data_IF_144755297758
#
_entry.id   IF_144755297758
#
_cell.length_a   1.000
_cell.length_b   1.000
_cell.length_c   1.000
_cell.angle_alpha   90.00
_cell.angle_beta   90.00
_cell.angle_gamma   90.00
#
_symmetry.space_group_name_H-M   'P 1'
#
loop_
_entity.id
_entity.type
_entity.pdbx_description
1 polymer ?
#
# COMPACT_ATOMS: atom_id res chain seq x y z
N UNK A 1 -77.34 -6.24 -35.07
CA UNK A 1 -76.28 -6.57 -36.01
C UNK A 1 -75.38 -5.78 -35.44
N UNK A 2 -75.32 -5.34 -33.81
CA UNK A 2 -74.36 -4.16 -32.94
C UNK A 2 -73.98 -4.14 -31.94
N UNK A 3 -74.22 -5.43 -31.28
CA UNK A 3 -74.34 -5.55 -29.64
C UNK A 3 -73.18 -6.36 -29.36
N UNK A 4 -72.62 -6.90 -30.40
CA UNK A 4 -71.05 -7.87 -30.50
C UNK A 4 -69.60 -7.61 -30.06
N UNK A 5 -69.31 -6.42 -30.51
CA UNK A 5 -68.23 -5.97 -30.60
C UNK A 5 -68.06 -4.63 -29.61
N UNK A 6 -68.61 -4.35 -29.14
CA UNK A 6 -68.49 -3.50 -27.31
C UNK A 6 -67.44 -4.66 -26.21
N UNK A 7 -68.10 -5.94 -26.47
CA UNK A 7 -67.22 -7.03 -25.26
C UNK A 7 -66.08 -7.36 -25.70
N UNK A 8 -65.99 -7.61 -26.91
CA UNK A 8 -64.37 -7.90 -27.51
C UNK A 8 -63.13 -6.94 -27.37
N UNK A 9 -63.74 -5.60 -27.89
CA UNK A 9 -62.91 -4.88 -27.39
C UNK A 9 -62.41 -4.12 -26.11
N UNK A 10 -63.32 -4.59 -24.94
CA UNK A 10 -63.37 -4.58 -23.57
C UNK A 10 -62.43 -5.31 -23.19
N UNK A 11 -62.82 -6.47 -23.25
CA UNK A 11 -61.69 -7.96 -22.94
C UNK A 11 -60.23 -7.49 -23.68
N UNK A 12 -60.07 -7.16 -24.66
CA UNK A 12 -58.71 -6.96 -25.63
C UNK A 12 -58.37 -5.79 -24.24
N UNK A 13 -58.72 -4.74 -24.19
CA UNK A 13 -58.23 -3.79 -23.17
C UNK A 13 -57.84 -4.06 -21.67
N UNK A 14 -58.87 -5.15 -21.08
CA UNK A 14 -58.42 -5.69 -20.24
C UNK A 14 -57.14 -7.02 -20.18
N UNK A 15 -56.76 -7.31 -21.21
CA UNK A 15 -55.65 -8.28 -21.62
C UNK A 15 -54.24 -7.29 -22.25
N UNK A 16 -54.12 -6.25 -22.16
CA UNK A 16 -53.23 -5.23 -22.24
C UNK A 16 -52.30 -4.77 -20.72
N UNK A 17 -53.33 -4.46 -20.29
CA UNK A 17 -52.97 -4.51 -18.95
C UNK A 17 -51.54 -5.49 -18.70
N UNK A 18 -50.60 -5.56 -19.49
CA UNK A 18 -49.48 -6.02 -18.75
C UNK A 18 -48.68 -5.05 -17.93
N UNK A 19 -49.19 -6.01 -16.56
CA UNK A 19 -48.23 -5.52 -15.69
C UNK A 19 -46.87 -4.68 -16.15
N UNK A 20 -46.20 -3.90 -16.37
CA UNK A 20 -44.85 -3.38 -16.00
C UNK A 20 -44.88 -3.96 -14.33
N UNK A 21 -44.47 -4.79 -14.41
CA UNK A 21 -43.61 -4.85 -12.88
C UNK A 21 -42.33 -4.63 -13.25
N UNK A 22 -42.87 -3.51 -13.25
CA UNK A 22 -41.74 -2.45 -12.32
C UNK A 22 -41.15 -2.90 -11.47
N UNK A 23 -39.89 -3.89 -11.50
CA UNK A 23 -39.46 -4.07 -10.48
C UNK A 23 -39.08 -3.21 -9.25
N UNK A 24 -40.33 -2.92 -7.92
CA UNK A 24 -39.94 -2.53 -7.12
C UNK A 24 -38.92 -2.50 -6.29
N UNK A 25 -38.13 -1.82 -6.12
CA UNK A 25 -36.57 -2.17 -5.63
C UNK A 25 -37.14 -2.10 -4.26
N UNK A 26 -36.71 -3.09 -3.31
CA UNK A 26 -36.80 -3.86 -2.08
C UNK A 26 -37.22 -2.52 -0.95
N UNK A 27 -38.14 -2.09 -0.40
CA UNK A 27 -38.51 -0.75 0.28
C UNK A 27 -37.16 -0.89 1.21
N UNK A 28 -36.75 -1.73 2.06
CA UNK A 28 -35.55 -1.10 2.87
C UNK A 28 -34.35 -0.95 2.02
N UNK A 29 -34.03 -1.30 0.67
CA UNK A 29 -32.98 -0.70 0.15
C UNK A 29 -33.35 0.72 -0.78
N UNK A 30 -34.50 1.10 -1.17
CA UNK A 30 -34.68 2.31 -1.29
C UNK A 30 -35.36 2.94 -0.66
N UNK A 31 -35.17 2.83 0.81
CA UNK A 31 -35.32 4.07 2.07
C UNK A 31 -33.55 3.93 2.46
N UNK A 32 -32.79 3.18 2.24
CA UNK A 32 -31.75 3.27 1.76
C UNK A 32 -30.76 4.18 1.15
N UNK A 33 -31.01 3.93 0.40
CA UNK A 33 -30.31 4.90 -0.97
C UNK A 33 -31.30 6.40 -0.91
N UNK A 34 -32.27 6.55 -0.28
CA UNK A 34 -32.80 7.82 -0.08
C UNK A 34 -31.88 8.68 1.31
N UNK A 35 -31.97 7.82 2.30
CA UNK A 35 -31.06 8.31 3.46
C UNK A 35 -29.84 8.28 3.06
N UNK A 36 -28.95 7.41 1.98
CA UNK A 36 -27.81 8.39 1.53
C UNK A 36 -27.51 9.28 0.58
N UNK A 37 -29.07 9.39 -0.09
CA UNK A 37 -28.70 10.66 -1.01
C UNK A 37 -29.34 12.20 -0.09
N UNK A 38 -30.02 11.87 0.90
CA UNK A 38 -29.79 13.05 2.05
C UNK A 38 -28.72 13.17 2.86
N UNK A 39 -27.76 12.00 3.18
CA UNK A 39 -26.58 12.83 4.00
C UNK A 39 -25.38 13.10 3.28
N UNK A 40 -25.58 12.61 1.71
CA UNK A 40 -24.69 12.98 1.34
C UNK A 40 -24.62 14.30 -0.11
N UNK A 41 -23.72 15.33 -0.47
CA UNK A 41 -24.04 16.75 -1.03
C UNK A 41 -22.81 16.92 -2.05
N UNK A 42 -23.01 16.59 -3.63
CA UNK A 42 -22.19 17.12 -4.59
C UNK A 42 -21.37 18.36 -4.20
N UNK A 43 -19.63 17.94 -4.30
CA UNK A 43 -19.07 19.51 -4.05
C UNK A 43 -18.99 20.13 -5.05
N UNK A 44 -18.98 21.50 -5.24
CA UNK A 44 -18.72 22.49 -6.52
C UNK A 44 -18.21 22.21 -7.56
N UNK A 45 -18.82 21.55 -9.08
CA UNK A 45 -18.52 21.67 -9.87
C UNK A 45 -18.48 19.40 -10.16
N UNK A 46 -19.15 18.84 -9.24
CA UNK A 46 -19.89 17.62 -9.30
C UNK A 46 -20.90 17.45 -9.46
N UNK A 47 -21.34 16.75 -10.40
CA UNK A 47 -23.30 16.62 -10.47
C UNK A 47 -23.75 15.59 -10.92
N UNK A 48 -23.22 14.19 -9.63
CA UNK A 48 -23.52 13.34 -9.33
C UNK A 48 -24.79 12.79 -9.35
N UNK A 49 -25.32 13.43 -8.24
CA UNK A 49 -26.76 12.94 -7.76
C UNK A 49 -27.60 13.89 -8.44
N UNK A 50 -27.33 14.81 -9.38
CA UNK A 50 -28.10 15.35 -10.52
C UNK A 50 -29.24 14.42 -10.78
N UNK A 51 -28.70 12.83 -11.45
CA UNK A 51 -29.33 11.77 -12.06
C UNK A 51 -30.44 11.08 -11.00
N UNK A 52 -30.23 11.28 -9.64
CA UNK A 52 -30.65 10.35 -8.16
C UNK A 52 -32.54 10.98 -8.42
N UNK A 53 -33.41 11.10 -9.44
CA UNK A 53 -34.78 10.92 -9.27
C UNK A 53 -35.15 10.06 -8.73
N UNK A 54 -35.96 10.19 -7.35
CA UNK A 54 -36.60 9.08 -6.93
C UNK A 54 -38.22 9.02 -7.34
N UNK A 55 -38.79 9.50 -8.37
CA UNK A 55 -39.49 9.10 -8.85
C UNK A 55 -39.37 8.37 -10.46
N UNK A 56 -38.01 8.02 -10.81
CA UNK A 56 -37.35 6.80 -11.70
C UNK A 56 -37.53 5.51 -10.70
N UNK A 57 -37.11 4.47 -11.81
CA UNK A 57 -36.57 3.18 -10.96
C UNK A 57 -34.53 3.40 -10.17
N UNK A 58 -34.48 3.30 -8.84
CA UNK A 58 -33.27 3.75 -8.42
C UNK A 58 -32.53 2.26 -9.16
N UNK A 59 -32.42 1.45 -9.46
CA UNK A 59 -31.50 0.64 -10.26
C UNK A 59 -30.86 1.62 -11.54
N UNK A 60 -31.47 2.25 -12.08
CA UNK A 60 -30.81 3.36 -13.05
C UNK A 60 -29.73 4.41 -13.02
N UNK A 61 -29.80 4.25 -11.30
CA UNK A 61 -29.25 5.59 -10.96
C UNK A 61 -27.56 5.49 -11.13
N UNK A 62 -26.98 6.49 -11.63
CA UNK A 62 -25.88 6.18 -11.53
C UNK A 62 -24.56 5.69 -10.43
N UNK A 63 -23.92 4.69 -10.66
CA UNK A 63 -22.90 3.89 -9.30
C UNK A 63 -23.88 3.22 -8.78
N UNK A 64 -25.58 3.00 -8.84
CA UNK A 64 -26.61 2.02 -8.29
C UNK A 64 -26.05 0.51 -9.27
N UNK A 65 -25.77 -0.30 -8.42
CA UNK A 65 -26.36 -1.73 -9.42
C UNK A 65 -27.12 -2.51 -8.46
N UNK A 66 -28.36 -3.20 -8.97
CA UNK A 66 -29.40 -4.22 -8.81
C UNK A 66 -28.83 -5.34 -9.08
N UNK A 67 -29.53 -6.63 -8.14
CA UNK A 67 -29.75 -7.96 -9.01
C UNK A 67 -30.93 -8.54 -8.24
N UNK A 68 -31.99 -7.94 -9.11
CA UNK A 68 -33.91 -8.45 -9.36
C UNK A 68 -33.80 -7.26 -8.46
N UNK A 69 -34.72 -7.43 -7.28
CA UNK A 69 -35.02 -6.53 -6.33
C UNK A 69 -34.07 -5.74 -5.13
N UNK A 70 -33.04 -6.09 -5.41
CA UNK A 70 -31.94 -5.93 -4.42
C UNK A 70 -30.76 -5.19 -4.52
N UNK A 71 -30.17 -3.84 -4.02
CA UNK A 71 -29.20 -3.54 -4.74
C UNK A 71 -27.68 -4.36 -4.23
N UNK A 72 -26.74 -4.61 -4.79
CA UNK A 72 -26.15 -5.70 -4.87
C UNK A 72 -24.76 -4.81 -4.66
N UNK A 73 -24.30 -3.72 -5.71
CA UNK A 73 -22.99 -2.64 -5.45
C UNK A 73 -23.43 -1.15 -5.32
N UNK A 74 -22.94 -0.25 -4.67
CA UNK A 74 -22.86 1.59 -4.55
C UNK A 74 -21.17 1.31 -5.04
N UNK A 75 -21.74 2.65 -5.88
CA UNK A 75 -19.84 3.78 -6.45
C UNK A 75 -20.50 5.26 -6.43
N UNK A 76 -20.14 5.83 -5.23
CA UNK A 76 -20.30 6.77 -4.86
C UNK A 76 -19.67 8.48 -5.94
N UNK A 77 -19.85 8.85 -6.46
CA UNK A 77 -19.23 9.96 -6.97
C UNK A 77 -18.55 9.81 -8.30
N UNK A 78 -18.32 10.63 -9.30
CA UNK A 78 -18.00 10.35 -10.74
C UNK A 78 -16.23 9.65 -10.48
N UNK A 79 -16.06 9.02 -10.95
CA UNK A 79 -14.00 8.43 -11.06
C UNK A 79 -13.69 9.00 -12.16
N UNK A 80 -14.05 9.95 -12.63
CA UNK A 80 -13.12 10.85 -13.72
C UNK A 80 -12.18 12.11 -13.19
N UNK A 81 -10.69 11.73 -13.57
CA UNK A 81 -9.98 12.39 -13.24
C UNK A 81 -10.63 13.99 -12.80
N UNK A 82 -10.59 14.66 -11.77
CA UNK A 82 -10.46 16.30 -11.41
C UNK A 82 -12.08 16.55 -11.03
N UNK A 83 -12.97 15.41 -11.02
CA UNK A 83 -14.53 15.39 -10.43
C UNK A 83 -13.81 15.99 -8.68
N UNK A 84 -14.24 16.49 -8.51
CA UNK A 84 -14.56 17.46 -7.04
C UNK A 84 -14.70 16.22 -5.58
N UNK A 85 -15.75 15.07 -6.28
CA UNK A 85 -16.05 14.25 -5.21
C UNK A 85 -17.12 14.54 -4.74
N UNK A 86 -17.67 13.96 -3.70
CA UNK A 86 -18.74 14.32 -2.75
C UNK A 86 -18.42 14.60 -1.21
N UNK A 87 -19.21 15.43 -0.44
CA UNK A 87 -18.96 16.14 1.21
C UNK A 87 -20.43 15.32 1.84
N UNK A 88 -20.27 15.92 2.96
CA UNK A 88 -21.48 14.70 3.88
C UNK A 88 -20.89 14.07 4.96
N UNK A 89 -21.94 12.87 5.08
CA UNK A 89 -21.42 12.06 5.85
C UNK A 89 -21.81 10.62 5.90
N UNK A 90 -21.33 9.24 5.90
CA UNK A 90 -22.33 8.00 5.49
C UNK A 90 -23.15 7.87 6.19
N UNK A 91 -24.53 7.45 6.22
CA UNK A 91 -25.61 7.26 7.23
C UNK A 91 -25.09 5.76 7.29
N UNK A 92 -26.05 5.65 9.13
CA UNK A 92 -25.65 4.09 9.34
C UNK A 92 -26.86 3.08 8.59
N UNK A 93 -27.87 3.88 7.92
CA UNK A 93 -28.87 3.27 7.26
C UNK A 93 -28.42 2.44 6.19
N UNK A 94 -26.80 2.67 5.63
CA UNK A 94 -26.37 1.50 4.49
C UNK A 94 -26.23 -0.15 5.30
N UNK A 95 -26.83 -0.43 6.59
CA UNK A 95 -26.35 -1.29 6.96
C UNK A 95 -27.80 -2.35 6.70
N UNK A 96 -28.69 -1.46 6.07
CA UNK A 96 -30.52 -1.97 5.57
C UNK A 96 -30.15 -2.70 4.34
N UNK A 97 -28.78 -2.41 3.30
CA UNK A 97 -28.87 -2.88 2.06
C UNK A 97 -27.72 -4.27 1.83
N UNK A 98 -29.33 -4.90 2.70
CA UNK A 98 -28.75 -6.57 3.15
C UNK A 98 -28.21 -7.26 1.51
N UNK A 99 -28.08 -7.25 1.05
CA UNK A 99 -27.41 -7.61 -0.59
C UNK A 99 -26.24 -7.34 -0.68
N UNK A 100 -25.65 -5.98 -0.29
CA UNK A 100 -24.61 -5.11 -0.77
C UNK A 100 -23.29 -5.70 -0.67
N UNK A 101 -23.09 -5.94 -1.61
CA UNK A 101 -21.98 -6.84 -1.83
C UNK A 101 -20.19 -5.91 -2.07
N UNK A 102 -20.69 -4.66 -2.50
CA UNK A 102 -19.50 -3.54 -3.01
C UNK A 102 -19.90 -2.53 -2.43
N UNK A 103 -18.91 -1.42 -1.74
CA UNK A 103 -19.28 -0.22 -1.45
C UNK A 103 -18.32 0.61 -1.97
N UNK A 104 -17.70 1.85 -3.28
CA UNK A 104 -16.53 2.48 -3.31
C UNK A 104 -17.61 4.26 -3.28
N UNK A 105 -16.53 5.07 -2.68
CA UNK A 105 -16.86 6.33 -2.92
C UNK A 105 -15.36 6.50 -3.49
N UNK A 106 -15.52 7.80 -3.94
CA UNK A 106 -14.15 8.29 -4.65
C UNK A 106 -13.70 9.15 -3.94
N UNK A 107 -12.09 9.66 -3.96
CA UNK A 107 -11.80 10.76 -3.46
C UNK A 107 -12.67 12.25 -3.11
N UNK A 108 -12.69 12.35 -1.66
CA UNK A 108 -13.67 14.14 -1.61
C UNK A 108 -13.26 14.54 -0.30
N UNK A 109 -14.38 15.30 0.16
CA UNK A 109 -14.70 15.61 1.62
C UNK A 109 -15.63 14.95 2.42
N UNK A 110 -16.14 13.35 2.09
CA UNK A 110 -17.07 13.21 3.12
C UNK A 110 -16.23 12.92 4.24
N UNK A 111 -17.13 13.00 5.67
CA UNK A 111 -16.66 13.01 6.68
C UNK A 111 -17.37 12.30 7.67
N UNK A 112 -16.42 12.12 8.81
CA UNK A 112 -17.28 11.78 9.85
C UNK A 112 -16.78 10.07 10.19
N UNK A 113 -17.42 9.37 10.81
CA UNK A 113 -16.85 8.14 11.48
C UNK A 113 -17.55 6.57 10.69
N UNK A 114 -16.64 6.08 10.24
CA UNK A 114 -17.67 4.83 9.18
C UNK A 114 -18.85 4.45 10.55
N UNK A 115 -19.65 4.01 9.69
CA UNK A 115 -20.57 3.53 10.28
C UNK A 115 -20.70 1.82 11.15
N UNK A 116 -21.09 1.84 12.63
CA UNK A 116 -20.51 1.09 13.54
C UNK A 116 -21.52 -0.55 12.58
N UNK A 117 -22.81 -0.34 12.05
CA UNK A 117 -23.38 -1.06 11.08
C UNK A 117 -23.39 -1.05 10.09
N UNK A 118 -22.52 -2.04 9.02
CA UNK A 118 -22.34 -2.09 7.31
C UNK A 118 -23.08 -3.53 7.13
N UNK A 119 -23.27 -3.47 5.88
CA UNK A 119 -23.87 -4.86 5.82
C UNK A 119 -22.94 -6.28 5.64
N UNK A 120 -23.64 -7.20 6.15
CA UNK A 120 -23.00 -8.34 6.44
C UNK A 120 -22.26 -9.11 5.38
N UNK A 121 -22.88 -8.62 4.23
CA UNK A 121 -22.07 -9.03 2.63
C UNK A 121 -21.38 -9.04 2.42
N UNK A 122 -20.28 -7.43 2.57
CA UNK A 122 -20.00 -7.18 1.91
C UNK A 122 -18.56 -7.58 1.71
N UNK A 123 -18.07 -7.75 0.18
CA UNK A 123 -17.04 -7.92 -0.28
C UNK A 123 -15.63 -7.27 -0.68
N UNK A 124 -16.05 -6.18 -0.81
CA UNK A 124 -15.09 -5.12 -1.05
C UNK A 124 -16.11 -3.84 -0.64
N UNK A 125 -14.81 -3.13 -0.01
CA UNK A 125 -15.17 -1.83 0.64
C UNK A 125 -14.14 -0.41 0.42
N UNK A 126 -13.84 0.47 -0.16
CA UNK A 126 -13.48 1.65 -0.96
C UNK A 126 -13.37 2.87 -0.55
N UNK A 127 -13.06 3.39 0.64
CA UNK A 127 -13.31 4.46 1.26
C UNK A 127 -12.07 5.04 0.93
N UNK A 128 -11.51 5.21 0.38
CA UNK A 128 -9.83 6.01 0.41
C UNK A 128 -10.41 7.44 0.13
N UNK A 129 -9.38 8.53 0.31
CA UNK A 129 -8.92 9.81 0.07
C UNK A 129 -10.05 11.02 0.44
N UNK A 130 -10.93 10.81 2.03
CA UNK A 130 -12.12 11.14 2.24
C UNK A 130 -10.91 12.14 3.61
N UNK A 131 -12.30 12.27 4.24
CA UNK A 131 -11.84 12.71 5.45
C UNK A 131 -12.48 11.73 7.17
N UNK A 132 -12.73 10.89 6.50
CA UNK A 132 -13.43 10.11 7.58
C UNK A 132 -12.33 10.06 9.14
N UNK A 133 -13.23 9.52 9.80
CA UNK A 133 -12.26 9.88 11.06
C UNK A 133 -13.04 8.93 12.04
N UNK A 134 -12.42 9.22 13.79
CA UNK A 134 -13.06 8.36 14.75
C UNK A 134 -11.82 6.63 14.67
N UNK A 135 -12.48 6.01 15.14
CA UNK A 135 -11.77 4.63 15.33
C UNK A 135 -12.07 3.38 14.64
N UNK A 136 -11.49 2.74 14.34
CA UNK A 136 -11.55 0.88 13.13
C UNK A 136 -12.72 0.68 14.73
N UNK A 137 -14.07 0.24 14.09
CA UNK A 137 -14.36 -0.54 15.54
C UNK A 137 -14.23 -1.84 15.13
N UNK A 138 -14.66 -2.71 16.56
CA UNK A 138 -14.62 -3.94 16.55
C UNK A 138 -15.88 -4.45 15.36
N UNK A 139 -16.91 -4.34 15.43
CA UNK A 139 -17.75 -4.18 14.69
C UNK A 139 -17.59 -5.00 13.04
N UNK A 140 -16.29 -4.34 12.62
CA UNK A 140 -15.89 -4.72 11.36
C UNK A 140 -15.62 -6.35 11.21
N UNK A 141 -15.86 -7.02 12.16
CA UNK A 141 -15.74 -8.27 12.26
C UNK A 141 -16.68 -8.92 11.86
N UNK A 142 -18.06 -8.16 11.76
CA UNK A 142 -19.28 -8.96 11.16
C UNK A 142 -19.16 -8.93 9.63
N UNK A 143 -18.30 -8.23 8.97
CA UNK A 143 -18.12 -8.45 7.49
C UNK A 143 -16.86 -10.09 7.28
N UNK A 144 -17.65 -11.19 7.34
CA UNK A 144 -17.11 -11.75 7.12
C UNK A 144 -16.56 -12.36 6.07
N UNK A 145 -17.42 -11.85 5.07
CA UNK A 145 -17.29 -11.96 3.68
C UNK A 145 -16.23 -10.83 3.15
N UNK A 146 -15.89 -9.87 3.51
CA UNK A 146 -14.97 -8.68 3.63
C UNK A 146 -14.08 -9.50 2.61
N UNK A 147 -13.20 -9.16 1.33
CA UNK A 147 -12.00 -9.59 0.48
C UNK A 147 -11.10 -8.38 0.43
N UNK A 148 -11.16 -6.87 0.38
CA UNK A 148 -10.92 -6.08 -0.08
C UNK A 148 -11.21 -5.03 0.93
N UNK A 149 -10.56 -3.88 2.19
CA UNK A 149 -11.14 -3.20 2.78
C UNK A 149 -9.99 -1.94 1.88
N UNK A 150 -9.99 -0.83 1.54
CA UNK A 150 -9.17 -0.17 1.49
C UNK A 150 -9.97 1.68 2.38
N UNK A 151 -9.23 1.73 3.02
CA UNK A 151 -9.55 3.19 4.31
C UNK A 151 -8.55 4.42 3.92
N UNK A 152 -7.38 3.86 2.96
CA UNK A 152 -6.17 4.94 2.89
C UNK A 152 -6.63 5.94 2.36
N UNK A 153 -5.70 7.61 3.10
CA UNK A 153 -5.53 8.86 2.75
C UNK A 153 -7.18 8.82 3.63
N UNK A 154 -7.11 8.75 4.77
CA UNK A 154 -8.04 9.13 5.78
C UNK A 154 -7.67 9.87 6.67
N UNK A 155 -8.48 10.21 8.05
CA UNK A 155 -8.50 10.80 9.40
C UNK A 155 -8.37 9.75 10.30
N UNK A 156 -8.79 8.30 10.34
CA UNK A 156 -8.96 7.20 11.04
C UNK A 156 -7.84 7.39 11.88
N UNK A 157 -8.21 6.95 13.50
CA UNK A 157 -6.85 6.82 14.92
C UNK A 157 -7.43 6.30 15.87
N UNK A 158 -6.56 5.92 16.39
CA UNK A 158 -6.63 4.84 17.71
C UNK A 158 -5.85 3.44 17.01
N UNK A 159 -5.88 2.08 17.86
CA UNK A 159 -5.30 1.32 17.42
C UNK A 159 -6.32 0.16 16.76
N UNK A 160 -5.47 -0.08 15.80
CA UNK A 160 -5.58 -1.52 14.98
C UNK A 160 -6.54 -3.17 15.46
N UNK A 161 -7.92 -3.09 15.53
CA UNK A 161 -8.71 -3.77 15.96
C UNK A 161 -7.97 -5.25 15.57
N UNK A 162 -7.35 -6.27 16.76
CA UNK A 162 -7.33 -7.77 16.03
C UNK A 162 -8.06 -8.63 15.46
N UNK A 163 -9.42 -8.22 15.46
CA UNK A 163 -10.04 -8.72 15.19
C UNK A 163 -10.62 -8.92 13.86
N UNK A 164 -9.81 -7.56 13.07
CA UNK A 164 -10.50 -7.32 11.50
C UNK A 164 -8.80 -8.13 11.28
N UNK A 165 -7.77 -8.37 11.50
CA UNK A 165 -6.75 -9.03 11.20
C UNK A 165 -6.74 -10.55 11.33
N UNK A 166 -8.35 -10.76 11.89
CA UNK A 166 -8.93 -12.38 11.91
C UNK A 166 -10.27 -12.64 10.73
N UNK A 167 -10.37 -11.41 9.89
CA UNK A 167 -11.40 -12.17 9.04
C UNK A 167 -11.10 -13.38 7.88
N UNK A 168 -12.07 -14.05 8.00
CA UNK A 168 -11.67 -14.90 6.94
C UNK A 168 -11.37 -15.08 5.88
N UNK A 169 -11.65 -14.29 5.30
CA UNK A 169 -11.90 -14.15 3.65
C UNK A 169 -10.61 -12.60 3.14
N UNK A 170 -10.33 -11.56 4.27
CA UNK A 170 -10.05 -10.54 4.61
C UNK A 170 -8.48 -10.58 3.14
N UNK A 171 -7.93 -10.34 1.83
CA UNK A 171 -7.23 -10.56 1.48
C UNK A 171 -6.05 -9.39 1.03
N UNK A 172 -6.96 -8.10 1.04
CA UNK A 172 -6.49 -6.73 0.75
C UNK A 172 -6.74 -6.10 1.71
N UNK A 173 -5.77 -5.23 2.77
CA UNK A 173 -6.01 -4.46 3.89
C UNK A 173 -5.29 -3.23 3.66
N UNK A 174 -5.76 -1.82 2.96
CA UNK A 174 -4.83 -0.90 2.89
C UNK A 174 -5.68 0.44 3.83
N UNK A 175 -4.75 0.55 5.13
CA UNK A 175 -4.75 1.74 5.85
C UNK A 175 -3.82 2.82 5.76
N UNK A 176 -3.26 2.93 4.88
CA UNK A 176 -2.33 3.81 5.03
C UNK A 176 -2.62 5.43 4.63
N UNK A 177 -1.83 6.54 5.08
CA UNK A 177 -2.15 7.74 5.49
C UNK A 177 -3.23 7.98 6.21
N UNK A 178 -3.12 7.27 7.63
CA UNK A 178 -3.80 7.58 8.61
C UNK A 178 -3.32 8.27 9.82
N UNK A 179 -3.87 8.26 10.97
CA UNK A 179 -3.42 8.65 12.18
C UNK A 179 -3.36 7.55 13.32
N UNK A 180 -3.57 6.10 12.70
CA UNK A 180 -3.55 4.59 13.48
C UNK A 180 -1.99 4.40 14.06
N UNK A 181 -2.94 4.50 15.26
CA UNK A 181 -1.50 4.19 16.67
C UNK A 181 -2.02 2.88 17.05
N UNK A 182 -0.39 2.76 18.16
CA UNK A 182 -0.45 1.51 19.15
C UNK A 182 0.46 0.52 17.87
N UNK A 183 0.14 -1.06 18.74
CA UNK A 183 0.92 -1.70 17.67
C UNK A 183 -0.11 -2.62 17.05
N UNK A 184 1.14 -2.99 15.67
CA UNK A 184 -0.09 -4.13 14.94
C UNK A 184 -0.66 -5.77 15.44
N UNK A 185 -1.54 -5.53 16.28
CA UNK A 185 -1.71 -7.13 16.96
C UNK A 185 -0.96 -7.80 16.05
N UNK A 186 -0.85 -9.22 17.23
CA UNK A 186 -0.45 -10.69 17.28
C UNK A 186 -1.70 -11.27 16.88
N UNK A 187 -1.25 -12.85 16.45
CA UNK A 187 -2.29 -13.18 15.77
C UNK A 187 -3.59 -12.88 14.64
N UNK A 188 -2.53 -12.29 13.42
CA UNK A 188 -3.24 -11.98 12.24
C UNK A 188 -3.15 -13.35 11.48
N UNK A 189 -4.13 -14.00 11.33
CA UNK A 189 -4.71 -15.25 10.68
C UNK A 189 -6.00 -15.11 9.23
N UNK A 190 -5.90 -13.74 9.23
CA UNK A 190 -6.62 -13.39 7.81
C UNK A 190 -5.49 -13.91 6.71
N UNK A 191 -6.14 -14.11 6.00
CA UNK A 191 -4.86 -15.00 4.87
C UNK A 191 -4.36 -13.36 3.58
N UNK A 192 -4.21 -12.89 4.06
CA UNK A 192 -3.58 -11.54 3.61
C UNK A 192 -2.60 -11.84 2.61
N UNK A 193 -2.70 -11.08 1.41
CA UNK A 193 -2.25 -10.94 -0.12
C UNK A 193 -1.28 -9.84 -0.02
N UNK A 194 -2.00 -8.72 0.44
CA UNK A 194 -1.40 -7.52 0.63
C UNK A 194 -2.13 -6.52 1.74
N UNK A 195 -1.29 -6.34 3.09
CA UNK A 195 -1.00 -5.60 3.59
C UNK A 195 -0.31 -4.22 3.33
N UNK A 196 -0.97 -2.70 3.35
CA UNK A 196 -0.85 -1.41 3.21
C UNK A 196 -1.03 -0.17 4.60
N UNK A 197 -0.32 -0.41 5.59
CA UNK A 197 -0.02 0.88 6.75
C UNK A 197 0.86 1.83 7.03
N UNK A 198 1.50 2.25 6.10
CA UNK A 198 2.11 3.06 5.67
C UNK A 198 1.56 4.27 5.96
N UNK A 199 2.86 5.42 6.33
CA UNK A 199 2.44 6.58 6.82
C UNK A 199 1.45 7.02 8.21
N UNK A 200 1.47 6.29 9.21
CA UNK A 200 0.56 5.77 10.52
C UNK A 200 1.56 6.36 11.21
N UNK A 201 0.82 5.96 12.79
CA UNK A 201 1.80 6.39 14.15
C UNK A 201 1.81 4.77 14.74
N UNK A 202 1.49 3.88 13.93
CA UNK A 202 2.24 2.69 14.48
C UNK A 202 3.29 2.33 15.52
N UNK A 203 3.26 1.85 16.09
CA UNK A 203 4.03 1.30 17.54
C UNK A 203 4.76 -0.16 17.43
N UNK A 204 5.49 -0.47 18.46
CA UNK A 204 6.10 -1.64 18.55
C UNK A 204 6.77 -2.69 17.90
N UNK A 205 6.51 -4.26 18.09
CA UNK A 205 7.43 -4.85 16.83
C UNK A 205 6.09 -5.61 16.08
N UNK A 206 7.00 -5.76 15.23
CA UNK A 206 6.66 -6.08 13.93
C UNK A 206 5.84 -8.53 14.49
N UNK A 207 4.50 -8.22 14.37
CA UNK A 207 3.54 -9.77 14.48
C UNK A 207 4.16 -11.12 13.71
N UNK A 208 4.34 -11.85 13.30
CA UNK A 208 3.81 -13.07 13.18
C UNK A 208 3.08 -12.60 11.90
N UNK A 209 3.30 -12.63 10.62
CA UNK A 209 2.51 -12.11 9.31
C UNK A 209 1.78 -13.21 8.65
N UNK A 210 0.57 -13.61 8.20
CA UNK A 210 0.95 -15.09 6.99
C UNK A 210 1.63 -14.57 5.81
N UNK A 211 1.77 -15.96 5.68
CA UNK A 211 2.93 -16.31 4.67
C UNK A 211 2.56 -16.02 3.10
N UNK A 212 1.25 -15.88 3.36
CA UNK A 212 0.65 -15.47 1.90
C UNK A 212 0.99 -14.31 1.34
N UNK A 213 1.65 -13.57 1.88
CA UNK A 213 1.51 -12.26 1.77
C UNK A 213 2.75 -11.94 0.43
N UNK A 214 2.54 -10.77 -0.36
CA UNK A 214 3.00 -10.48 -1.52
C UNK A 214 3.68 -9.28 -1.89
N UNK A 215 2.66 -8.42 -0.78
CA UNK A 215 2.70 -7.05 -0.83
C UNK A 215 2.88 -6.59 1.07
N UNK A 216 3.87 -5.93 1.43
CA UNK A 216 3.78 -5.54 2.51
C UNK A 216 4.73 -4.03 2.82
N UNK A 217 3.93 -3.26 2.99
CA UNK A 217 4.43 -1.76 2.83
C UNK A 217 3.97 -1.41 4.69
N UNK A 218 4.77 -0.94 5.65
CA UNK A 218 5.00 -0.40 6.95
C UNK A 218 5.21 0.84 7.10
N UNK A 219 5.93 1.57 5.68
CA UNK A 219 6.78 2.80 5.75
C UNK A 219 6.40 3.95 6.93
N UNK A 220 6.98 4.43 7.01
CA UNK A 220 6.98 5.95 7.75
C UNK A 220 5.92 5.33 9.24
N UNK A 221 6.36 4.54 9.73
CA UNK A 221 5.69 5.01 11.37
C UNK A 221 6.58 4.83 12.02
N UNK A 222 6.73 4.25 13.58
CA UNK A 222 7.13 4.06 14.78
C UNK A 222 7.31 2.47 15.37
N UNK A 223 7.84 1.84 14.22
CA UNK A 223 7.69 0.63 14.67
C UNK A 223 9.08 0.09 14.76
N UNK A 224 9.25 -0.87 15.68
CA UNK A 224 11.02 -1.45 16.24
C UNK A 224 11.62 -2.84 16.81
N UNK A 225 12.38 -2.74 16.90
CA UNK A 225 12.95 -4.16 17.31
C UNK A 225 13.03 -5.24 16.10
N UNK A 226 13.64 -6.45 16.20
CA UNK A 226 14.04 -7.05 15.05
C UNK A 226 12.86 -7.66 14.39
N UNK A 227 13.16 -7.95 12.94
CA UNK A 227 12.83 -8.84 11.76
C UNK A 227 12.89 -9.99 11.37
N UNK A 228 14.22 -10.01 11.64
CA UNK A 228 14.22 -11.45 11.53
C UNK A 228 13.76 -12.74 11.56
N UNK A 229 13.14 -13.24 12.13
CA UNK A 229 12.44 -14.40 12.56
C UNK A 229 10.78 -13.96 11.46
N UNK A 230 10.30 -12.95 11.24
CA UNK A 230 9.80 -13.12 10.58
C UNK A 230 9.81 -13.17 9.28
N UNK A 231 10.67 -12.31 8.79
CA UNK A 231 10.74 -11.99 7.14
C UNK A 231 10.88 -13.27 6.55
N UNK A 232 12.00 -13.59 7.26
CA UNK A 232 12.08 -15.58 6.78
C UNK A 232 11.13 -16.60 6.36
N UNK A 233 9.34 -16.29 7.04
CA UNK A 233 8.40 -16.78 6.53
C UNK A 233 7.94 -16.00 5.69
N UNK A 234 8.23 -15.20 5.11
CA UNK A 234 7.18 -14.63 4.02
C UNK A 234 8.05 -14.61 2.47
N UNK A 235 8.27 -16.02 2.03
CA UNK A 235 8.73 -16.30 0.60
C UNK A 235 8.00 -15.86 -0.15
N UNK A 236 6.79 -15.33 -0.59
CA UNK A 236 5.72 -14.95 -1.32
C UNK A 236 5.91 -13.81 -1.51
N UNK A 237 6.62 -13.25 -1.03
CA UNK A 237 6.62 -11.36 -0.93
C UNK A 237 7.44 -10.78 -2.38
N UNK A 238 6.81 -10.31 -3.22
CA UNK A 238 7.06 -9.36 -3.97
C UNK A 238 7.33 -8.25 -4.10
N UNK A 239 6.95 -7.45 -3.14
CA UNK A 239 7.43 -5.81 -2.43
C UNK A 239 7.11 -5.71 -1.41
N UNK A 240 8.40 -5.22 -0.36
CA UNK A 240 8.59 -5.09 0.48
C UNK A 240 8.88 -3.40 1.16
N UNK A 241 8.30 -2.98 1.75
CA UNK A 241 8.75 -1.47 2.58
C UNK A 241 8.48 -1.11 3.81
N UNK A 242 9.55 -1.04 4.23
CA UNK A 242 9.61 -1.18 5.99
C UNK A 242 10.71 -0.02 5.87
N UNK A 243 11.10 1.10 5.07
CA UNK A 243 11.81 2.74 5.36
C UNK A 243 11.14 3.41 6.44
N UNK A 244 11.78 4.31 6.93
CA UNK A 244 11.45 5.15 8.30
C UNK A 244 10.84 4.79 9.28
N UNK A 245 11.63 3.82 9.86
CA UNK A 245 10.88 2.97 10.91
C UNK A 245 12.06 2.89 12.13
N UNK A 246 12.04 2.17 12.99
CA UNK A 246 12.95 2.17 13.83
C UNK A 246 13.08 0.68 14.50
N UNK A 247 13.59 0.09 13.07
CA UNK A 247 13.40 -1.76 13.33
C UNK A 247 15.20 -1.40 13.46
N UNK A 248 15.95 -3.17 13.56
CA UNK A 248 17.04 -3.24 14.16
C UNK A 248 17.62 -4.28 13.86
N UNK A 249 18.71 -4.87 14.26
CA UNK A 249 19.17 -6.18 14.03
C UNK A 249 19.82 -6.57 12.44
N UNK A 250 20.32 -7.76 12.30
CA UNK A 250 20.16 -8.34 11.06
C UNK A 250 19.03 -8.19 9.93
N UNK A 251 19.91 -8.26 8.97
CA UNK A 251 18.70 -8.79 7.75
C UNK A 251 19.68 -10.03 7.72
N UNK A 252 17.63 -11.27 7.45
CA UNK A 252 18.02 -11.98 6.71
C UNK A 252 18.82 -12.56 5.62
N UNK A 253 19.25 -13.86 5.27
CA UNK A 253 20.26 -13.66 4.02
C UNK A 253 19.57 -13.87 2.85
N UNK A 254 18.16 -15.41 3.40
CA UNK A 254 17.07 -15.53 2.28
C UNK A 254 15.92 -14.16 1.94
N UNK A 255 16.15 -13.37 2.49
CA UNK A 255 15.01 -12.06 2.15
C UNK A 255 15.43 -11.73 0.51
N UNK A 256 16.93 -11.86 0.62
CA UNK A 256 17.62 -11.62 -0.60
C UNK A 256 17.45 -12.74 -1.74
N UNK A 257 16.92 -13.69 -1.23
CA UNK A 257 16.69 -15.23 -2.06
C UNK A 257 15.29 -15.19 -2.69
N UNK A 258 14.22 -13.99 -2.22
CA UNK A 258 12.82 -14.00 -2.24
C UNK A 258 12.42 -13.38 -3.70
N UNK A 259 11.32 -13.47 -4.33
CA UNK A 259 11.09 -12.80 -5.95
C UNK A 259 10.99 -11.25 -6.06
N UNK A 260 11.63 -10.88 -4.54
CA UNK A 260 11.47 -9.30 -4.37
C UNK A 260 11.67 -8.37 -5.48
N UNK A 261 10.94 -7.50 -6.39
CA UNK A 261 10.95 -6.56 -6.85
C UNK A 261 11.44 -5.28 -6.44
N UNK A 262 11.13 -5.00 -5.08
CA UNK A 262 11.04 -3.98 -4.79
C UNK A 262 11.34 -4.38 -3.38
N UNK A 263 12.99 -3.90 -2.47
CA UNK A 263 12.91 -3.78 -1.35
C UNK A 263 13.55 -2.73 -0.46
N UNK A 264 12.53 -1.80 0.25
CA UNK A 264 12.66 -1.10 0.65
C UNK A 264 12.58 -0.66 2.10
N UNK A 265 14.26 -0.60 2.59
CA UNK A 265 14.73 -0.49 4.30
C UNK A 265 15.31 0.36 4.92
N UNK A 266 15.66 1.41 4.10
CA UNK A 266 15.73 2.29 4.31
C UNK A 266 15.68 3.47 5.49
N UNK A 267 16.34 4.55 6.39
CA UNK A 267 15.95 4.89 7.14
C UNK A 267 15.62 4.19 8.44
N UNK A 268 16.00 3.23 9.05
CA UNK A 268 16.03 2.41 9.80
C UNK A 268 17.42 2.20 10.87
N UNK A 269 17.33 1.19 12.02
CA UNK A 269 18.40 0.84 12.50
C UNK A 269 19.36 -0.31 12.15
N UNK A 270 19.11 -1.31 10.93
CA UNK A 270 19.38 -2.27 10.56
C UNK A 270 20.81 -2.43 10.95
N UNK A 271 21.61 -3.65 11.23
CA UNK A 271 22.83 -3.47 11.55
C UNK A 271 23.63 -4.88 11.24
N UNK A 272 24.47 -5.16 11.56
CA UNK A 272 25.79 -6.09 11.12
C UNK A 272 25.99 -6.34 9.93
N UNK A 273 26.16 -7.28 8.99
CA UNK A 273 26.85 -7.85 7.76
C UNK A 273 25.54 -8.49 6.66
N UNK A 274 25.58 -7.18 5.77
CA UNK A 274 24.63 -8.59 4.35
C UNK A 274 25.26 -9.60 4.02
N UNK A 275 24.24 -10.29 4.18
CA UNK A 275 24.71 -11.80 3.95
C UNK A 275 23.77 -12.87 3.13
N UNK A 276 23.63 -12.20 1.68
CA UNK A 276 22.51 -12.64 0.90
C UNK A 276 22.76 -14.20 0.73
N UNK A 277 21.69 -15.26 0.83
CA UNK A 277 22.14 -16.57 0.88
C UNK A 277 22.27 -17.11 -0.48
N UNK A 278 21.92 -16.10 -1.54
CA UNK A 278 22.69 -16.61 -2.82
C UNK A 278 22.31 -15.31 -3.92
N UNK A 279 22.15 -15.25 -5.09
CA UNK A 279 21.67 -14.03 -6.39
C UNK A 279 20.42 -13.44 -5.31
N UNK A 280 19.99 -12.24 -6.01
CA UNK A 280 19.19 -11.77 -6.32
C UNK A 280 18.47 -12.58 -7.21
N UNK A 281 17.05 -12.90 -6.50
CA UNK A 281 15.83 -13.76 -7.69
C UNK A 281 15.54 -13.17 -9.22
N UNK A 282 15.40 -11.63 -8.93
CA UNK A 282 15.00 -10.51 -9.96
C UNK A 282 15.93 -9.43 -9.97
N UNK A 283 16.25 -10.02 -11.39
CA UNK A 283 17.48 -9.13 -11.94
C UNK A 283 16.71 -7.72 -12.56
N UNK A 284 17.34 -6.46 -12.62
CA UNK A 284 16.81 -5.26 -12.39
C UNK A 284 16.09 -4.79 -11.04
N UNK A 285 16.21 -5.55 -9.89
CA UNK A 285 15.44 -4.91 -8.62
C UNK A 285 16.10 -3.62 -7.95
N UNK A 286 14.73 -3.46 -7.42
CA UNK A 286 15.69 -2.19 -6.40
C UNK A 286 15.66 -2.62 -5.22
N UNK A 287 16.71 -2.13 -4.93
CA UNK A 287 17.06 -2.54 -3.53
C UNK A 287 17.56 -1.13 -2.93
N UNK A 288 16.76 -0.33 -1.35
CA UNK A 288 17.43 0.60 -1.04
C UNK A 288 17.46 -0.16 0.56
N UNK A 289 18.72 -0.14 1.10
CA UNK A 289 19.61 -0.47 2.54
C UNK A 289 20.01 1.20 3.06
N UNK A 290 19.46 2.12 2.22
CA UNK A 290 20.80 3.31 3.08
C UNK A 290 20.20 3.99 3.93
N UNK A 291 20.94 5.01 5.05
CA UNK A 291 20.74 5.41 6.21
C UNK A 291 20.21 4.32 6.95
N UNK A 292 21.45 3.68 7.15
CA UNK A 292 21.44 2.27 8.51
C UNK A 292 22.55 2.17 8.94
N UNK A 293 22.69 0.54 10.04
CA UNK A 293 24.00 0.36 10.40
C UNK A 293 24.60 -0.47 10.02
N UNK A 294 24.56 -0.74 8.73
CA UNK A 294 24.82 -1.96 7.60
C UNK A 294 26.65 -2.01 8.04
N UNK A 295 26.77 -3.26 8.27
CA UNK A 295 28.93 -3.43 8.60
C UNK A 295 29.18 -4.46 7.44
N UNK A 296 30.65 -4.53 7.52
CA UNK A 296 31.03 -5.72 6.98
C UNK A 296 31.19 -4.88 5.19
N UNK A 297 31.52 -6.34 4.47
CA UNK A 297 31.74 -6.05 2.58
C UNK A 297 30.46 -5.53 1.89
N UNK A 298 30.68 -5.05 0.99
CA UNK A 298 29.40 -4.78 0.17
C UNK A 298 29.24 -6.69 -0.69
N UNK A 299 28.15 -6.95 -0.60
CA UNK A 299 28.00 -8.17 -0.74
C UNK A 299 27.98 -8.31 -2.86
N UNK A 300 28.51 -9.18 -2.94
CA UNK A 300 28.59 -9.70 -4.95
C UNK A 300 27.07 -9.91 -5.37
N UNK A 301 26.67 -10.57 -4.40
CA UNK A 301 25.12 -11.27 -4.48
C UNK A 301 23.68 -10.22 -5.15
N UNK A 302 24.38 -9.17 -4.48
CA UNK A 302 23.26 -8.03 -5.00
C UNK A 302 23.58 -7.27 -6.29
N UNK A 303 24.97 -7.25 -7.18
CA UNK A 303 24.76 -7.51 -8.19
C UNK A 303 23.48 -7.30 -9.64
N UNK A 304 22.67 -8.50 -9.64
CA UNK A 304 21.32 -8.34 -10.38
C UNK A 304 20.56 -7.16 -9.88
N UNK A 305 20.96 -6.25 -9.05
CA UNK A 305 19.45 -4.93 -8.79
C UNK A 305 20.01 -4.00 -9.62
N UNK A 306 19.14 -3.67 -10.39
CA UNK A 306 18.74 -2.29 -11.46
C UNK A 306 19.27 -1.30 -10.69
N UNK A 307 18.72 -1.13 -9.53
CA UNK A 307 19.05 0.20 -8.02
C UNK A 307 19.26 -0.17 -7.11
N UNK A 308 20.52 0.06 -6.72
CA UNK A 308 21.14 -0.07 -5.12
C UNK A 308 21.19 1.16 -4.73
N UNK A 309 21.29 0.91 -3.27
CA UNK A 309 21.27 2.21 -2.51
C UNK A 309 21.71 1.43 -1.48
N UNK A 310 23.10 1.71 -1.08
CA UNK A 310 23.32 1.35 -0.04
C UNK A 310 24.52 2.86 0.85
N UNK A 311 23.85 3.63 0.50
CA UNK A 311 24.67 5.00 1.09
C UNK A 311 24.13 4.95 2.65
N UNK A 312 25.18 6.06 3.46
CA UNK A 312 24.69 6.29 5.07
C UNK A 312 24.74 4.98 5.63
N UNK A 313 25.62 4.31 5.44
CA UNK A 313 26.09 3.12 6.04
C UNK A 313 27.55 2.92 6.78
N UNK A 314 28.33 1.20 6.89
CA UNK A 314 29.31 1.27 7.71
C UNK A 314 30.05 0.10 6.65
N UNK A 315 29.94 0.42 5.81
CA UNK A 315 30.63 -0.92 4.54
C UNK A 315 31.79 -0.50 4.62
N UNK A 316 32.42 -1.45 4.33
CA UNK A 316 34.04 -1.46 4.50
C UNK A 316 34.46 -1.83 3.69
N UNK A 317 36.29 -2.39 3.01
CA UNK A 317 36.40 -3.17 1.81
C UNK A 317 36.29 -2.85 0.40
N UNK A 318 37.06 -3.20 -0.53
CA UNK A 318 36.68 -2.91 -1.90
C UNK A 318 35.08 -3.07 -2.15
N UNK A 319 34.52 -2.42 -3.34
CA UNK A 319 33.77 -2.71 -3.77
C UNK A 319 33.86 -3.92 -4.68
N UNK A 320 32.51 -4.91 -4.97
CA UNK A 320 32.79 -6.00 -5.81
C UNK A 320 33.22 -5.70 -7.11
N UNK A 321 34.33 -6.06 -8.03
CA UNK A 321 34.13 -5.85 -9.15
C UNK A 321 33.03 -6.12 -10.17
N UNK A 322 31.91 -7.44 -9.69
CA UNK A 322 30.81 -7.34 -10.74
C UNK A 322 29.84 -6.56 -10.39
N UNK A 323 29.88 -5.77 -9.09
CA UNK A 323 29.15 -4.91 -9.32
C UNK A 323 29.65 -3.25 -9.92
N UNK A 324 31.12 -3.10 -10.83
CA UNK A 324 31.27 -2.36 -11.21
C UNK A 324 31.06 -3.01 -12.69
N UNK A 325 31.32 -4.22 -13.03
CA UNK A 325 31.05 -4.74 -14.62
C UNK A 325 29.36 -4.50 -14.49
N UNK A 326 28.49 -4.47 -14.07
CA UNK A 326 27.35 -4.38 -14.23
C UNK A 326 26.63 -3.10 -14.70
N UNK A 327 27.30 -2.35 -13.64
CA UNK A 327 27.47 -0.82 -14.34
C UNK A 327 27.71 -0.42 -15.01
N UNK A 328 29.28 -0.78 -15.64
CA UNK A 328 30.13 -0.17 -16.93
C UNK A 328 29.44 -0.60 -18.03
N UNK A 329 28.57 -1.75 -17.79
CA UNK A 329 27.23 -2.68 -19.24
C UNK A 329 26.22 -2.10 -18.97
N UNK A 330 26.22 -1.35 -18.30
CA UNK A 330 24.59 -0.73 -17.97
C UNK A 330 23.30 -1.55 -17.77
N UNK A 331 23.47 -1.86 -16.92
CA UNK A 331 22.86 -3.43 -16.89
C UNK A 331 22.32 -2.79 -15.00
N UNK A 332 23.46 -2.67 -14.35
CA UNK A 332 22.84 -1.72 -13.20
C UNK A 332 22.56 0.28 -13.75
N UNK A 333 21.53 0.62 -13.14
CA UNK A 333 21.00 2.19 -13.63
C UNK A 333 21.63 2.77 -12.94
N UNK A 334 21.69 2.52 -10.80
CA UNK A 334 22.26 3.11 -9.92
C UNK A 334 23.19 2.42 -8.86
N UNK A 335 24.10 3.11 -8.32
CA UNK A 335 24.64 2.17 -7.52
C UNK A 335 24.93 4.03 -6.89
N UNK A 336 24.93 3.77 -5.16
CA UNK A 336 24.86 4.74 -4.78
C UNK A 336 25.39 3.76 -3.36
N UNK A 337 26.97 4.30 -3.38
CA UNK A 337 27.68 4.13 -1.93
C UNK A 337 28.46 5.20 -1.28
N UNK A 338 27.98 6.40 -1.20
CA UNK A 338 28.08 7.68 -0.58
C UNK A 338 28.44 7.28 1.33
N UNK A 339 29.06 8.19 1.75
CA UNK A 339 28.88 7.67 3.49
C UNK A 339 29.28 6.65 4.12
N UNK A 340 30.17 5.72 3.16
CA UNK A 340 29.97 4.54 3.99
C UNK A 340 31.91 4.73 4.49
N UNK A 341 32.44 3.17 4.53
CA UNK A 341 34.10 2.83 4.45
C UNK A 341 34.48 2.36 3.73
N UNK A 342 34.42 2.54 2.67
CA UNK A 342 34.61 1.48 1.75
C UNK A 342 36.57 2.00 1.10
N UNK A 343 37.07 0.91 0.63
CA UNK A 343 38.52 1.05 0.48
C UNK A 343 38.73 1.25 -0.64
N UNK A 344 38.80 1.08 -1.82
CA UNK A 344 38.83 1.05 -2.88
C UNK A 344 37.62 0.56 -4.65
N UNK A 345 37.47 1.35 -5.41
CA UNK A 345 36.80 1.59 -6.21
C UNK A 345 37.69 1.00 -7.52
N UNK A 346 37.35 0.17 -8.84
CA UNK A 346 37.97 -1.08 -9.38
C UNK A 346 37.85 0.02 -10.97
N UNK A 347 36.96 1.43 -10.86
CA UNK A 347 36.37 1.53 -12.36
C UNK A 347 37.60 2.61 -12.97
N UNK A 348 37.96 1.28 -14.04
CA UNK A 348 38.51 1.42 -14.83
C UNK A 348 37.90 2.34 -15.99
N UNK A 349 36.75 2.04 -16.75
CA UNK A 349 35.92 2.42 -17.71
C UNK A 349 35.11 3.21 -17.75
N UNK A 350 34.65 4.31 -18.73
CA UNK A 350 33.85 5.19 -18.27
C UNK A 350 32.33 4.56 -17.99
N UNK A 351 31.33 5.19 -17.17
CA UNK A 351 30.53 4.64 -16.86
C UNK A 351 29.02 5.43 -17.70
N UNK A 352 28.03 4.45 -18.48
CA UNK A 352 27.14 5.20 -19.05
C UNK A 352 26.68 6.80 -18.83
N UNK A 353 26.41 7.02 -19.93
CA UNK A 353 25.24 8.54 -19.26
C UNK A 353 24.09 8.24 -18.65
N UNK A 354 23.19 7.16 -19.09
CA UNK A 354 21.94 6.72 -18.25
C UNK A 354 22.27 6.32 -17.08
N UNK A 355 23.53 6.09 -16.15
CA UNK A 355 23.88 5.51 -15.35
C UNK A 355 24.51 6.67 -14.11
N UNK A 356 23.65 6.20 -12.70
CA UNK A 356 23.99 7.49 -11.62
C UNK A 356 24.56 6.58 -10.96
N UNK A 357 26.19 7.50 -10.37
CA UNK A 357 26.82 6.74 -9.96
C UNK A 357 27.23 7.79 -8.01
N UNK A 358 27.20 7.06 -7.36
CA UNK A 358 27.83 8.00 -6.09
C UNK A 358 28.41 7.39 -5.21
N UNK A 359 29.53 7.64 -5.05
CA UNK A 359 30.92 7.71 -4.35
C UNK A 359 31.57 8.25 -3.21
N UNK A 360 31.26 9.54 -3.35
CA UNK A 360 31.27 10.60 -2.21
C UNK A 360 31.66 10.15 -0.71
N UNK A 361 32.71 11.15 0.09
CA UNK A 361 32.72 10.53 1.67
C UNK A 361 33.16 9.30 2.02
N UNK A 362 33.86 8.33 1.20
CA UNK A 362 34.66 6.91 1.33
C UNK A 362 36.34 7.30 1.82
N UNK A 363 36.57 6.00 2.25
CA UNK A 363 37.73 5.99 2.53
C UNK A 363 38.92 5.98 1.78
N UNK A 364 38.91 6.35 0.42
CA UNK A 364 39.52 6.13 -0.86
C UNK A 364 38.63 7.88 -1.52
N UNK A 365 39.53 8.47 -2.54
CA UNK A 365 38.92 9.17 -3.18
C UNK A 365 38.54 8.44 -4.47
N UNK A 366 37.21 9.28 -4.21
CA UNK A 366 36.13 8.76 -6.18
C UNK A 366 36.90 8.51 -7.46
N UNK A 367 36.64 7.82 -8.45
CA UNK A 367 37.66 8.11 -9.52
C UNK A 367 37.39 9.22 -9.97
N UNK A 368 38.08 9.66 -11.16
CA UNK A 368 38.00 11.25 -11.50
C UNK A 368 36.44 11.39 -13.03
N UNK A 369 36.47 10.49 -13.28
CA UNK A 369 35.12 10.45 -13.81
C UNK A 369 34.17 9.82 -13.35
N UNK A 370 33.85 9.85 -12.13
CA UNK A 370 32.94 9.66 -11.42
C UNK A 370 32.07 11.46 -11.19
N UNK A 371 30.77 11.68 -11.51
CA UNK A 371 30.27 12.59 -11.08
C UNK A 371 29.82 13.13 -9.67
N UNK A 372 29.71 14.26 -9.39
CA UNK A 372 29.59 14.49 -7.90
C UNK A 372 27.92 14.27 -7.91
N UNK A 373 28.02 13.45 -6.60
CA UNK A 373 26.46 13.40 -6.39
C UNK A 373 25.52 15.09 -6.24
N UNK A 374 24.58 14.78 -6.79
CA UNK A 374 23.60 15.83 -7.07
C UNK A 374 22.90 15.92 -5.45
N UNK A 375 23.31 16.81 -4.59
CA UNK A 375 22.50 17.57 -4.06
C UNK A 375 22.93 18.51 -2.43
N UNK A 376 23.39 19.61 -2.64
CA UNK A 376 23.49 20.36 -1.11
C UNK A 376 24.58 20.04 -0.43
N UNK A 377 25.39 21.25 -0.60
CA UNK A 377 26.23 20.92 0.15
C UNK A 377 27.78 20.18 -0.67
N UNK A 378 28.57 20.33 -1.07
CA UNK A 378 29.40 19.69 -1.45
C UNK A 378 30.50 19.19 -0.26
N UNK A 379 29.84 18.00 0.40
CA UNK A 379 30.53 17.54 0.88
C UNK A 379 32.54 16.96 0.43
N UNK A 380 33.37 16.72 1.79
CA UNK A 380 34.48 16.59 0.86
C UNK A 380 34.39 15.28 0.11
N UNK A 381 34.96 15.04 -0.61
CA UNK A 381 35.31 13.72 -1.36
C UNK A 381 35.74 12.89 -1.12
N UNK A 382 36.21 13.18 0.02
CA UNK A 382 36.88 11.62 0.71
C UNK A 382 36.47 11.74 2.02
N UNK A 383 36.74 11.37 2.79
CA UNK A 383 36.57 11.13 4.26
C UNK A 383 37.71 11.24 5.01
N UNK A 384 37.57 12.07 6.08
CA UNK A 384 39.24 12.03 6.89
C UNK A 384 39.59 11.05 7.67
N UNK A 385 40.54 10.80 7.20
CA UNK A 385 41.86 10.26 7.45
C UNK A 385 41.73 8.92 9.00
N UNK A 386 41.53 10.64 10.16
CA UNK A 386 41.39 9.77 11.23
C UNK A 386 40.02 8.52 11.56
N UNK A 387 39.07 8.90 10.76
CA UNK A 387 37.78 8.37 10.79
C UNK A 387 38.34 6.67 9.99
N UNK A 388 39.02 6.84 8.97
CA UNK A 388 39.28 5.77 8.52
C UNK A 388 40.21 4.53 9.51
N UNK A 389 41.40 5.17 9.85
CA UNK A 389 41.94 4.66 10.74
C UNK A 389 41.52 3.89 11.94
N UNK A 390 40.60 4.58 12.49
CA UNK A 390 40.04 3.84 13.95
C UNK A 390 39.21 1.97 12.95
N UNK A 391 38.99 2.39 11.47
CA UNK A 391 38.59 1.16 11.37
C UNK A 391 39.65 -0.33 10.84
N UNK A 392 40.71 0.18 10.80
CA UNK A 392 42.23 -0.64 10.41
C UNK A 392 42.29 -1.24 11.64
N UNK A 393 41.70 0.10 12.93
CA UNK A 393 43.06 -0.71 14.29
C UNK A 393 41.95 -1.78 14.96
N UNK A 394 40.35 -2.21 14.51
CA UNK A 394 39.76 -3.31 14.92
C UNK A 394 39.46 -4.76 14.03
N UNK A 395 40.42 -4.03 13.00
CA UNK A 395 40.43 -4.98 12.24
C UNK A 395 41.90 -6.20 12.81
N UNK A 396 43.00 -5.19 12.88
CA UNK A 396 44.20 -6.35 14.10
C UNK A 396 44.10 -6.70 15.63
N UNK A 397 42.70 -6.44 16.14
CA UNK A 397 42.57 -7.08 17.46
C UNK A 397 41.49 -8.02 17.67
N UNK A 398 41.38 -8.96 16.54
CA UNK A 398 40.55 -9.92 16.35
C UNK A 398 41.08 -10.68 15.47
#
# INVERSE_FOLDING_TARGET
MQATDAKLQLLLLLLLQVFVVSATLHPADYLALQSLRASLSDLPGSAFFLAWDFTADPCSFPGVLCSADRVVAISLGDPRARSPGLTGRLPSSLFRLSALAELSLVPGLVAGPIPAALPPGLRFLALAGNLLSGRLQPSLTVLRRLRTLDLSANRLSGPLPASLLRLPELRTLILSGNRLSGSIPVGVSAPLLRLDLHANVLTGFLPFLPYSLMYLSLASNQLSGRVDRVLLRLSQLRFLDLSVNQFSGPLPGDLFAFAISTLQLQRNQFCGPVRPSGPLAVDGATIDLSYNRLTGAVPAELAPAGRLYLDFNRFTGRVPVVLVDRLVAGQMRLLYLQHNFLTGFDIGAAVPAGTSLCLEYNCVAPPPSSRSCARDAVPPRMRPPEQCAAIRKKKKSN
#
